data_IF_298622285633
#
_entry.id   IF_298622285633
#
_cell.length_a   1.000
_cell.length_b   1.000
_cell.length_c   1.000
_cell.angle_alpha   90.00
_cell.angle_beta   90.00
_cell.angle_gamma   90.00
#
_symmetry.space_group_name_H-M   'P 1'
#
loop_
_entity.id
_entity.type
_entity.pdbx_description
1 polymer ?
#
# COMPACT_ATOMS: atom_id res chain seq x y z
N UNK A 1 0.71 11.90 -10.33
CA UNK A 1 1.50 10.70 -10.80
C UNK A 1 1.97 9.65 -9.49
N UNK A 2 1.31 8.90 -9.97
CA UNK A 2 1.82 7.49 -8.52
C UNK A 2 3.24 7.84 -8.50
N UNK A 3 4.11 7.50 -7.39
CA UNK A 3 5.07 7.22 -6.61
C UNK A 3 5.39 5.65 -6.64
N UNK A 4 6.70 5.53 -7.01
CA UNK A 4 6.96 3.69 -6.97
C UNK A 4 7.79 4.05 -5.22
N UNK A 5 7.35 3.18 -4.30
CA UNK A 5 8.18 3.09 -3.29
C UNK A 5 9.13 1.70 -3.08
N UNK A 6 10.55 1.92 -3.10
CA UNK A 6 11.51 0.86 -3.27
C UNK A 6 12.36 1.15 -2.25
N UNK A 7 12.53 -0.32 -2.39
CA UNK A 7 13.39 -0.73 -0.49
C UNK A 7 14.79 -0.32 -1.15
N UNK A 8 15.91 -0.48 -0.09
CA UNK A 8 17.21 0.04 -0.11
C UNK A 8 17.93 -1.24 -1.02
N UNK A 9 16.95 -2.45 -1.01
CA UNK A 9 17.63 -3.76 -2.38
C UNK A 9 16.88 -4.09 -3.38
N UNK A 10 15.97 -3.11 -3.59
CA UNK A 10 15.55 -2.77 -4.96
C UNK A 10 14.08 -2.85 -5.05
N UNK A 11 13.34 -3.17 -4.10
CA UNK A 11 11.69 -4.29 -4.14
C UNK A 11 11.25 -3.30 -4.05
N UNK A 12 9.75 -3.23 -4.56
CA UNK A 12 8.49 -2.44 -5.24
C UNK A 12 7.81 -3.03 -3.32
N UNK A 13 8.02 -1.97 -2.45
CA UNK A 13 7.25 -2.18 -0.97
C UNK A 13 5.84 -0.89 -0.87
N UNK A 14 5.49 -0.47 -2.38
CA UNK A 14 4.35 0.32 -2.04
C UNK A 14 4.83 1.29 -3.19
N UNK A 15 3.07 2.06 -3.59
CA UNK A 15 2.78 3.05 -4.80
C UNK A 15 2.12 4.19 -3.70
N UNK A 16 2.80 5.22 -3.70
CA UNK A 16 1.77 6.74 -3.70
C UNK A 16 1.12 7.62 -4.18
N UNK A 17 0.00 8.29 -4.19
CA UNK A 17 -0.97 9.23 -5.33
C UNK A 17 -1.28 8.07 -6.38
N UNK A 18 -1.76 6.78 -5.96
CA UNK A 18 -2.69 5.99 -7.10
C UNK A 18 -3.99 6.83 -7.15
N UNK A 19 -4.86 7.24 -8.74
CA UNK A 19 -5.87 7.68 -8.39
C UNK A 19 -7.00 6.58 -8.66
N UNK A 20 -7.82 6.17 -7.77
CA UNK A 20 -8.96 5.51 -7.69
C UNK A 20 -10.60 6.33 -7.44
N UNK A 21 -10.97 6.39 -8.32
CA UNK A 21 -12.12 6.65 -8.81
C UNK A 21 -12.14 8.62 -7.99
N UNK A 22 -11.62 8.92 -8.85
CA UNK A 22 -11.10 10.51 -8.36
C UNK A 22 -10.81 11.07 -6.74
N UNK A 23 -10.19 10.36 -6.51
CA UNK A 23 -9.25 9.79 -4.70
C UNK A 23 -8.15 8.92 -4.67
N UNK A 24 -7.23 9.99 -3.47
CA UNK A 24 -5.66 9.86 -3.81
C UNK A 24 -5.42 8.41 -3.01
N UNK A 25 -4.65 7.95 -3.62
CA UNK A 25 -4.04 6.58 -2.39
C UNK A 25 -3.08 6.24 -2.25
N UNK A 26 -2.47 5.66 -1.05
CA UNK A 26 -1.16 5.17 -1.09
C UNK A 26 -1.47 3.80 -0.77
N UNK A 27 -0.92 2.89 -1.12
CA UNK A 27 -0.51 1.43 -1.28
C UNK A 27 0.48 0.79 -0.69
N UNK A 28 0.72 -0.34 0.64
CA UNK A 28 1.54 -0.76 0.83
C UNK A 28 1.67 -1.88 0.54
N UNK A 29 2.73 -3.19 0.24
CA UNK A 29 2.27 -4.66 -0.09
C UNK A 29 2.80 -4.84 1.08
N UNK A 30 2.09 -5.95 2.00
CA UNK A 30 2.47 -5.92 3.11
C UNK A 30 1.96 -7.87 2.73
N UNK A 31 3.23 -8.50 3.66
CA UNK A 31 3.05 -10.20 4.06
C UNK A 31 2.36 -10.42 5.71
N UNK A 32 1.35 -11.60 5.36
CA UNK A 32 1.03 -12.08 6.93
C UNK A 32 -0.10 -12.45 6.83
N UNK A 33 -0.88 -12.67 7.84
CA UNK A 33 -2.35 -13.01 7.37
C UNK A 33 -3.66 -11.96 7.86
N UNK A 34 -4.64 -12.14 7.11
CA UNK A 34 -5.58 -11.11 7.24
C UNK A 34 -6.10 -10.53 8.14
N UNK A 35 -6.11 -11.79 9.53
CA UNK A 35 -6.37 -11.27 10.64
C UNK A 35 -5.55 -10.19 11.77
N UNK A 36 -4.06 -10.39 11.20
CA UNK A 36 -3.17 -9.43 11.70
C UNK A 36 -2.53 -8.15 11.39
N UNK A 37 -3.24 -8.38 9.72
CA UNK A 37 -2.93 -7.05 9.12
C UNK A 37 -4.27 -5.83 8.76
N UNK A 38 -5.51 -6.53 8.66
CA UNK A 38 -6.72 -6.05 9.18
C UNK A 38 -7.44 -6.03 10.33
N UNK A 39 -6.71 -5.58 11.55
CA UNK A 39 -7.70 -5.78 12.51
C UNK A 39 -8.81 -6.71 12.87
N UNK A 40 -8.44 -7.91 12.30
CA UNK A 40 -9.00 -8.87 12.87
C UNK A 40 -10.13 -9.43 11.58
N UNK A 41 -10.05 -9.14 10.65
CA UNK A 41 -10.73 -9.11 9.46
C UNK A 41 -12.29 -10.19 9.85
N UNK A 42 -12.95 -9.36 10.45
CA UNK A 42 -14.02 -9.97 11.23
C UNK A 42 -15.87 -8.63 10.47
N UNK A 43 -15.26 -8.03 10.18
CA UNK A 43 -16.35 -6.88 9.78
C UNK A 43 -15.65 -6.02 8.48
N UNK A 44 -16.50 -5.42 7.68
CA UNK A 44 -15.62 -4.67 6.29
C UNK A 44 -15.47 -3.14 6.84
N UNK A 45 -15.40 -3.12 7.63
CA UNK A 45 -14.90 -1.74 8.32
C UNK A 45 -12.86 -1.73 8.59
N UNK A 46 -12.72 -3.01 8.59
CA UNK A 46 -11.53 -3.10 8.64
C UNK A 46 -10.86 -2.63 7.46
N UNK A 47 -11.57 -2.41 6.35
CA UNK A 47 -10.86 -2.44 5.12
C UNK A 47 -10.98 -1.24 4.18
N UNK A 48 -10.25 -0.32 4.09
CA UNK A 48 -10.53 0.96 3.53
C UNK A 48 -11.61 1.07 1.95
N UNK A 49 -11.83 0.32 1.19
CA UNK A 49 -12.20 -0.36 0.63
C UNK A 49 -13.36 -1.30 0.51
N UNK A 50 -15.08 -0.54 0.83
CA UNK A 50 -15.81 -1.04 1.47
C UNK A 50 -16.74 -2.23 0.22
N UNK A 51 -16.67 -2.09 -0.52
CA UNK A 51 -17.67 -2.37 -1.85
C UNK A 51 -16.50 -3.15 -2.57
N UNK A 52 -17.47 -4.13 -3.32
CA UNK A 52 -16.38 -4.56 -4.65
C UNK A 52 -16.20 -3.96 -5.89
N UNK A 53 -16.97 -2.78 -6.32
CA UNK A 53 -16.82 -1.91 -7.20
C UNK A 53 -15.44 -1.11 -7.01
N UNK A 54 -15.46 -0.64 -5.44
CA UNK A 54 -14.24 0.55 -5.26
C UNK A 54 -13.06 -0.62 -5.26
N UNK A 55 -12.91 -1.85 -4.25
CA UNK A 55 -11.84 -2.59 -4.96
C UNK A 55 -11.42 -3.30 -6.38
N UNK A 56 -12.64 -3.61 -7.45
CA UNK A 56 -12.19 -3.81 -8.62
C UNK A 56 -11.20 -2.40 -9.27
N UNK A 57 -12.01 -1.31 -8.97
CA UNK A 57 -11.38 0.31 -9.01
C UNK A 57 -10.16 0.35 -9.09
N UNK A 58 -9.48 -0.21 -7.64
CA UNK A 58 -8.37 -0.25 -6.80
C UNK A 58 -7.19 -1.23 -7.45
N UNK A 59 -7.85 -2.48 -7.73
CA UNK A 59 -7.08 -3.33 -8.90
C UNK A 59 -6.82 -3.12 -10.02
N UNK A 60 -8.00 -2.33 -10.74
CA UNK A 60 -7.60 -2.03 -12.20
C UNK A 60 -6.36 -0.70 -12.33
N UNK A 61 -6.72 0.32 -11.53
CA UNK A 61 -5.28 1.21 -11.30
C UNK A 61 -3.95 0.94 -10.99
N UNK A 62 -3.77 -0.46 -10.35
CA UNK A 62 -2.76 -1.01 -9.94
C UNK A 62 -2.16 -1.52 -10.97
N UNK A 63 -3.20 -2.45 -12.01
CA UNK A 63 -2.82 -3.07 -13.82
C UNK A 63 -2.21 -1.69 -14.39
N UNK A 64 -3.01 -0.48 -14.56
CA UNK A 64 -2.36 0.52 -15.13
C UNK A 64 -0.82 1.34 -14.71
N UNK A 65 -0.41 1.23 -13.41
CA UNK A 65 0.85 1.21 -13.08
C UNK A 65 1.94 0.26 -13.48
N UNK A 66 1.41 -0.75 -13.44
CA UNK A 66 2.27 -1.94 -13.77
C UNK A 66 3.07 -2.11 -15.30
N UNK A 67 2.07 -1.56 -15.89
CA UNK A 67 2.45 -1.51 -17.01
C UNK A 67 3.69 -0.52 -17.96
N UNK A 68 4.58 -1.28 -18.32
CA UNK A 68 5.62 -1.07 -18.88
C UNK A 68 7.14 -0.87 -18.08
N UNK A 69 6.68 -1.50 -16.35
CA UNK A 69 7.77 -0.68 -15.69
C UNK A 69 8.58 -2.23 -15.22
N UNK A 70 9.98 -2.21 -14.74
CA UNK A 70 10.63 -3.25 -14.37
C UNK A 70 10.04 -4.25 -13.63
N UNK A 71 8.69 -3.74 -12.50
CA UNK A 71 7.92 -5.04 -11.71
C UNK A 71 7.47 -5.46 -12.59
N UNK A 72 6.93 -4.75 -14.08
CA UNK A 72 5.97 -5.55 -14.84
C UNK A 72 6.78 -6.71 -15.56
N UNK A 73 7.98 -6.93 -16.11
CA UNK A 73 8.93 -7.88 -16.25
C UNK A 73 9.52 -8.66 -15.39
N UNK A 74 9.28 -8.06 -14.16
CA UNK A 74 9.85 -8.81 -12.72
C UNK A 74 8.49 -8.73 -11.92
N UNK A 75 7.86 -9.56 -11.75
CA UNK A 75 6.58 -9.71 -10.54
C UNK A 75 7.04 -10.19 -9.08
N UNK A 76 8.48 -10.84 -9.13
CA UNK A 76 9.17 -11.22 -7.79
C UNK A 76 9.82 -10.20 -7.41
N UNK A 77 10.28 -8.89 -7.89
CA UNK A 77 10.30 -7.98 -7.11
C UNK A 77 9.28 -7.06 -6.50
N UNK A 78 8.11 -7.25 -6.34
CA UNK A 78 7.18 -6.38 -5.69
C UNK A 78 7.49 -7.63 -4.14
N UNK A 79 7.20 -6.56 -2.76
CA UNK A 79 7.27 -7.18 -1.86
C UNK A 79 6.33 -8.26 -1.45
N UNK A 80 6.78 -9.49 -1.09
CA UNK A 80 5.52 -10.28 -0.73
C UNK A 80 5.24 -11.45 -1.74
N UNK A 81 6.51 -11.48 -2.70
CA UNK A 81 6.31 -12.25 -4.10
C UNK A 81 7.99 -12.39 -4.30
N UNK A 82 7.79 -13.76 -4.54
CA UNK A 82 8.57 -14.65 -5.41
C UNK A 82 8.83 -15.36 -6.60
N UNK A 83 7.69 -15.63 -6.92
CA UNK A 83 7.09 -15.98 -8.09
C UNK A 83 7.93 -15.25 -9.37
N UNK A 84 8.30 -15.53 -10.68
CA UNK A 84 8.89 -14.64 -11.45
C UNK A 84 7.91 -14.93 -12.79
N UNK A 85 6.55 -15.59 -12.30
CA UNK A 85 5.48 -15.90 -12.85
C UNK A 85 4.39 -14.63 -13.11
N UNK A 86 3.89 -14.45 -11.72
CA UNK A 86 3.04 -13.35 -11.37
C UNK A 86 3.29 -13.05 -10.33
N UNK A 87 2.74 -11.43 -9.56
CA UNK A 87 2.37 -11.31 -8.54
C UNK A 87 0.90 -10.76 -8.09
N UNK A 88 0.18 -11.39 -7.23
CA UNK A 88 -1.44 -11.18 -7.18
C UNK A 88 -1.05 -10.39 -5.60
N UNK A 89 -2.20 -8.95 -5.91
CA UNK A 89 -1.82 -7.95 -4.99
C UNK A 89 -3.31 -7.95 -4.67
N UNK A 90 -3.63 -8.04 -3.15
CA UNK A 90 -5.07 -8.51 -2.88
C UNK A 90 -5.80 -7.51 -2.17
N UNK A 91 -6.71 -6.88 -2.56
CA UNK A 91 -7.59 -5.89 -1.80
C UNK A 91 -8.99 -6.30 -1.51
N UNK A 92 -8.60 -6.84 -0.15
CA UNK A 92 -10.23 -6.93 0.87
C UNK A 92 -11.30 -5.73 0.90
N UNK A 93 -11.90 -6.61 0.85
CA UNK A 93 -13.75 -5.46 0.46
C UNK A 93 -14.50 -6.21 1.52
N UNK A 94 -14.89 -7.26 2.12
CA UNK A 94 -15.67 -7.75 2.62
C UNK A 94 -15.61 -9.28 3.64
N UNK A 95 -15.95 -8.70 4.95
CA UNK A 95 -15.39 -9.93 5.84
C UNK A 95 -16.74 -11.02 5.75
N UNK A 96 -16.76 -12.05 5.88
CA UNK A 96 -17.49 -12.88 5.89
C UNK A 96 -16.99 -14.51 6.27
N UNK A 97 -16.50 -14.55 7.94
CA UNK A 97 -15.41 -15.00 8.38
C UNK A 97 -15.75 -16.34 8.54
N UNK A 98 -15.03 -17.24 8.57
CA UNK A 98 -13.66 -17.50 7.88
C UNK A 98 -12.96 -16.91 6.78
N UNK A 99 -13.69 -16.52 5.72
CA UNK A 99 -13.50 -15.84 4.51
C UNK A 99 -13.41 -14.59 4.30
N UNK A 100 -12.77 -13.70 3.71
CA UNK A 100 -12.82 -12.45 2.84
C UNK A 100 -12.75 -12.75 1.59
N UNK A 101 -14.15 -11.86 0.69
CA UNK A 101 -14.11 -11.54 -0.26
C UNK A 101 -12.95 -10.15 -1.16
N UNK A 102 -12.55 -10.23 -1.57
CA UNK A 102 -11.29 -9.16 -2.46
C UNK A 102 -11.38 -9.74 -4.14
N UNK A 103 -10.68 -8.62 -4.47
CA UNK A 103 -10.25 -8.67 -5.85
C UNK A 103 -8.84 -8.49 -5.44
N UNK A 104 -8.32 -8.79 -6.99
CA UNK A 104 -6.98 -9.27 -6.87
C UNK A 104 -6.09 -8.39 -8.32
N UNK A 105 -5.06 -7.42 -8.39
CA UNK A 105 -4.23 -7.32 -9.51
C UNK A 105 -3.07 -8.15 -9.52
N UNK A 106 -3.22 -9.06 -10.54
CA UNK A 106 -2.29 -10.09 -11.12
C UNK A 106 -1.43 -9.03 -12.31
N UNK A 107 0.03 -8.73 -11.58
CA UNK A 107 1.04 -8.46 -12.37
C UNK A 107 1.49 -9.42 -12.70
N UNK A 108 1.15 -10.37 -14.46
CA UNK A 108 2.12 -11.32 -14.87
C UNK A 108 3.02 -10.77 -15.70
N UNK A 109 4.52 -11.68 -15.92
CA UNK A 109 5.91 -10.99 -16.13
C UNK A 109 5.56 -11.21 -17.86
N UNK A 110 5.92 -9.71 -18.01
CA UNK A 110 6.01 -9.08 -19.23
C UNK A 110 4.90 -9.59 -20.64
N UNK A 111 4.84 -10.68 -20.96
CA UNK A 111 4.45 -10.76 -22.51
C UNK A 111 2.96 -11.69 -22.07
N UNK A 112 2.33 -11.55 -20.70
CA UNK A 112 1.31 -12.07 -20.40
C UNK A 112 0.62 -10.85 -19.94
N UNK A 113 -1.03 -10.72 -20.68
CA UNK A 113 -1.44 -9.61 -19.93
C UNK A 113 -1.66 -9.47 -18.32
N UNK A 114 -1.44 -8.65 -17.73
CA UNK A 114 -1.76 -8.23 -16.46
C UNK A 114 -3.70 -7.93 -16.91
N UNK A 115 -4.02 -8.51 -15.41
CA UNK A 115 -5.38 -9.36 -15.51
C UNK A 115 -6.26 -8.69 -13.87
N UNK A 116 -6.94 -8.34 -13.77
CA UNK A 116 -7.47 -8.27 -11.88
C UNK A 116 -8.92 -9.03 -12.18
N UNK A 117 -9.60 -9.23 -11.18
CA UNK A 117 -10.82 -10.24 -11.28
C UNK A 117 -11.01 -10.26 -9.35
N UNK A 118 -12.11 -10.47 -9.00
CA UNK A 118 -12.45 -10.74 -7.85
C UNK A 118 -12.06 -12.70 -7.41
N UNK A 119 -12.02 -12.52 -5.99
CA UNK A 119 -11.79 -13.88 -5.04
C UNK A 119 -12.18 -13.63 -3.91
N UNK A 120 -11.68 -14.69 -3.44
CA UNK A 120 -12.35 -15.14 -2.34
C UNK A 120 -11.23 -16.12 -1.34
N UNK A 121 -10.53 -15.36 -0.27
CA UNK A 121 -9.67 -16.07 0.58
C UNK A 121 -9.76 -16.76 2.57
N UNK A 122 -9.08 -17.34 2.54
CA UNK A 122 -9.24 -17.41 3.85
C UNK A 122 -8.77 -16.58 5.22
N UNK A 123 -9.61 -15.49 5.42
CA UNK A 123 -9.22 -14.76 6.94
C UNK A 123 -7.30 -15.39 7.45
N UNK A 124 -7.39 -16.92 7.37
CA UNK A 124 -6.46 -17.54 7.92
C UNK A 124 -5.28 -18.03 7.28
N UNK A 125 -5.71 -17.97 6.22
CA UNK A 125 -4.34 -18.24 5.13
C UNK A 125 -2.81 -16.91 5.72
N UNK A 126 -2.10 -17.31 5.25
CA UNK A 126 -0.60 -16.54 5.31
C UNK A 126 -0.47 -16.26 4.51
N UNK A 127 -0.09 -15.10 4.06
CA UNK A 127 0.72 -14.74 2.63
C UNK A 127 2.11 -15.52 2.19
N UNK A 128 2.52 -15.17 3.66
CA UNK A 128 4.13 -15.35 4.10
C UNK A 128 4.34 -16.86 3.46
N UNK A 129 3.12 -17.54 3.16
CA UNK A 129 3.32 -18.99 3.40
C UNK A 129 2.93 -19.42 1.48
N UNK A 130 2.49 -18.00 0.53
CA UNK A 130 2.50 -18.06 -1.12
C UNK A 130 3.37 -17.31 -1.42
N UNK A 131 3.40 -17.72 -2.23
CA UNK A 131 5.22 -17.61 -4.01
C UNK A 131 4.83 -16.59 -4.32
N UNK A 132 3.21 -16.03 -4.52
CA UNK A 132 3.35 -15.35 -5.78
C UNK A 132 2.03 -14.18 -5.20
N UNK A 133 1.75 -14.14 -3.56
CA UNK A 133 0.51 -12.88 -3.40
C UNK A 133 0.48 -12.49 -1.79
N UNK A 134 0.38 -11.12 -2.15
CA UNK A 134 0.70 -10.32 -1.11
C UNK A 134 -0.70 -9.19 -0.38
N UNK A 135 -1.06 -8.68 0.20
CA UNK A 135 -2.41 -8.03 0.57
C UNK A 135 -1.35 -6.52 -0.15
N UNK A 136 -2.45 -5.86 -0.74
CA UNK A 136 -2.45 -4.60 -0.95
C UNK A 136 -3.01 -3.82 0.15
N UNK A 137 -2.38 -3.30 0.92
CA UNK A 137 -2.85 -2.31 2.20
C UNK A 137 -3.08 -1.16 1.79
N UNK A 138 -4.59 -0.48 1.67
CA UNK A 138 -4.65 1.13 1.09
C UNK A 138 -4.90 1.86 2.19
N UNK A 139 -3.98 2.82 2.04
CA UNK A 139 -4.87 4.43 2.96
C UNK A 139 -4.83 5.54 1.94
N UNK A 140 -5.76 6.02 2.23
CA UNK A 140 -6.74 7.12 1.91
C UNK A 140 -5.56 8.42 1.83
N UNK A 141 -4.89 9.03 1.16
CA UNK A 141 -3.53 10.29 0.56
C UNK A 141 -3.76 11.04 1.26
N UNK A 142 -3.76 11.53 2.44
CA UNK A 142 -3.33 12.92 2.88
C UNK A 142 -3.14 13.85 2.07
N UNK A 143 -4.09 14.80 1.59
CA UNK A 143 -3.41 15.66 0.89
C UNK A 143 -2.53 17.03 1.67
N UNK A 144 -1.48 16.77 2.24
CA UNK A 144 -0.26 17.37 2.90
C UNK A 144 0.05 18.48 1.22
N UNK A 145 -1.41 19.42 1.48
CA UNK A 145 -0.14 20.59 0.26
C UNK A 145 1.03 21.00 1.57
N UNK A 146 2.16 20.86 0.31
CA UNK A 146 3.70 21.05 0.83
C UNK A 146 3.70 22.32 1.55
N UNK A 147 3.55 21.76 2.55
CA UNK A 147 3.64 22.76 4.10
C UNK A 147 5.16 23.17 3.71
N UNK A 148 5.37 24.54 3.48
CA UNK A 148 7.14 25.15 3.64
C UNK A 148 7.25 24.34 5.03
N UNK A 149 8.82 23.87 4.59
CA UNK A 149 9.65 23.48 6.06
C UNK A 149 10.14 23.96 6.73
N UNK A 150 9.63 25.65 6.21
CA UNK A 150 10.11 27.11 6.90
C UNK A 150 9.93 27.25 8.39
N UNK A 151 8.61 26.85 8.83
CA UNK A 151 8.11 26.76 10.10
C UNK A 151 9.25 26.03 10.97
N UNK A 152 10.40 25.23 11.05
CA UNK A 152 10.49 24.92 12.05
C UNK A 152 12.00 26.10 12.87
N UNK A 153 12.56 26.88 11.45
CA UNK A 153 13.57 27.65 11.94
C UNK A 153 13.98 28.92 12.63
N UNK A 154 12.50 29.48 13.71
CA UNK A 154 12.24 30.78 14.45
C UNK A 154 12.36 29.73 15.75
N UNK A 155 12.24 28.91 16.11
CA UNK A 155 12.22 28.29 17.34
C UNK A 155 13.29 28.72 18.32
N UNK A 156 14.90 29.01 17.46
CA UNK A 156 16.03 29.16 18.10
C UNK A 156 16.49 30.65 17.89
N UNK A 157 15.93 31.49 18.28
CA UNK A 157 16.35 32.52 18.69
C UNK A 157 15.97 33.56 19.98
N UNK A 158 15.35 32.68 20.91
CA UNK A 158 15.08 33.37 22.54
C UNK A 158 15.80 32.34 23.28
N UNK A 159 17.14 32.10 23.72
CA UNK A 159 17.19 31.67 24.92
C UNK A 159 18.34 32.30 24.96
N UNK A 160 18.96 32.84 26.15
CA UNK A 160 20.19 33.50 26.81
C UNK A 160 19.96 35.28 26.21
N UNK A 161 19.73 35.99 27.19
CA UNK A 161 20.28 36.32 28.20
C UNK A 161 19.64 36.62 30.10
N UNK A 162 20.52 35.35 30.39
CA UNK A 162 20.07 35.97 32.15
C UNK A 162 20.46 36.50 32.53
N UNK A 163 20.07 37.52 33.39
CA UNK A 163 20.70 38.64 34.61
C UNK A 163 21.82 37.78 35.30
N UNK A 164 23.02 38.79 35.04
CA UNK A 164 24.27 38.65 36.06
C UNK A 164 24.42 39.77 36.99
N UNK A 165 23.96 39.64 38.58
CA UNK A 165 23.86 40.87 39.56
C UNK A 165 25.27 40.21 39.62
N UNK A 166 26.50 41.31 40.22
CA UNK A 166 27.79 41.19 40.83
C UNK A 166 27.38 42.57 41.76
N UNK A 167 27.56 42.44 43.08
CA UNK A 167 27.45 42.74 44.20
C UNK A 167 28.82 43.19 44.55
N UNK A 168 29.60 44.21 44.67
CA UNK A 168 30.39 45.06 45.94
C UNK A 168 30.16 46.41 46.33
#
# INVERSE_FOLDING_TARGET
MPILQISNTGSLTGIENIEVNNELYNVSFVDGRCIEIFSGCDNSSDFEFQTEALALSASSALIDIFSNNIYDLRPELTQGCESIQVCYMVTPYQSAFPTVQESFAANNAGLIPNNFALSTILALLDTRQQVDTTYAVWEKANNISEQPIMAIVFLFLFSTIRKVTFNK
#
